data_IF_439197853771
#
_entry.id   IF_439197853771
#
_cell.length_a   1.000
_cell.length_b   1.000
_cell.length_c   1.000
_cell.angle_alpha   90.00
_cell.angle_beta   90.00
_cell.angle_gamma   90.00
#
_symmetry.space_group_name_H-M   'P 1'
#
loop_
_entity.id
_entity.type
_entity.pdbx_description
1 polymer ?
#
# COMPACT_ATOMS: atom_id res chain seq x y z
N UNK A 1 6.12 -15.31 6.32
CA UNK A 1 4.94 -14.62 5.95
C UNK A 1 4.72 -13.57 5.41
N UNK A 2 4.03 -13.67 4.13
CA UNK A 2 4.31 -11.92 2.94
C UNK A 2 4.47 -11.00 3.54
N UNK A 3 4.38 -10.04 2.82
CA UNK A 3 4.04 -8.50 2.85
C UNK A 3 2.74 -8.16 2.53
N UNK A 4 1.81 -7.88 3.40
CA UNK A 4 0.28 -7.38 2.93
C UNK A 4 -0.50 -6.65 3.68
N UNK A 5 -1.48 -5.87 2.89
CA UNK A 5 -1.89 -4.18 2.86
C UNK A 5 -2.28 -4.65 4.41
N UNK A 6 -1.89 -3.38 5.50
CA UNK A 6 -2.04 -2.61 6.76
C UNK A 6 -3.81 -2.59 6.81
N UNK A 7 -4.61 -2.45 6.10
CA UNK A 7 -5.90 -2.31 5.70
C UNK A 7 -6.84 -3.83 5.79
N UNK A 8 -7.52 -4.53 7.35
CA UNK A 8 -7.45 -5.38 8.10
C UNK A 8 -8.24 -6.25 6.66
N UNK A 9 -9.40 -5.83 6.15
CA UNK A 9 -10.57 -5.85 5.12
C UNK A 9 -10.28 -5.80 3.66
N UNK A 10 -9.09 -4.70 3.38
CA UNK A 10 -8.61 -5.15 2.05
C UNK A 10 -8.36 -6.08 1.42
N UNK A 11 -9.42 -6.48 -0.10
CA UNK A 11 -9.54 -7.20 -1.18
C UNK A 11 -7.97 -7.36 -1.50
N UNK A 12 -6.78 -6.88 -1.44
CA UNK A 12 -5.68 -7.14 -1.76
C UNK A 12 -5.24 -8.13 -0.17
N UNK A 13 -5.70 -8.50 0.45
CA UNK A 13 -5.34 -9.50 1.49
C UNK A 13 -5.80 -11.34 1.30
N UNK A 14 -7.09 -10.88 0.07
CA UNK A 14 -7.44 -12.41 -0.17
C UNK A 14 -7.15 -12.45 -1.13
N UNK A 15 -6.71 -12.25 -2.13
CA UNK A 15 -5.96 -12.23 -3.57
C UNK A 15 -4.86 -13.16 -3.57
N UNK A 16 -4.79 -13.84 -4.61
CA UNK A 16 -3.00 -14.25 -4.94
C UNK A 16 -2.34 -13.74 -5.81
N UNK A 17 -3.18 -12.43 -6.45
CA UNK A 17 -2.31 -11.85 -8.01
C UNK A 17 -1.42 -10.76 -7.15
N UNK A 18 -0.50 -10.42 -7.98
CA UNK A 18 0.55 -9.40 -7.66
C UNK A 18 0.05 -8.29 -7.44
N UNK A 19 0.29 -7.95 -5.86
CA UNK A 19 -0.35 -6.04 -5.32
C UNK A 19 1.26 -5.47 -5.39
N UNK A 20 1.13 -4.55 -5.81
CA UNK A 20 2.14 -3.12 -5.58
C UNK A 20 1.82 -2.90 -4.06
N UNK A 21 3.00 -2.86 -3.31
CA UNK A 21 2.89 -2.50 -1.96
C UNK A 21 3.86 -1.80 -1.37
N UNK A 22 3.16 -0.38 -1.40
CA UNK A 22 4.09 0.20 -0.65
C UNK A 22 4.44 1.04 0.43
N UNK A 23 5.83 0.85 1.09
CA UNK A 23 6.03 0.92 2.63
C UNK A 23 5.72 2.34 2.79
N UNK A 24 5.28 2.43 4.78
CA UNK A 24 5.19 3.79 4.83
C UNK A 24 5.80 4.41 4.35
N UNK A 25 5.93 6.12 4.45
CA UNK A 25 6.64 7.01 4.22
C UNK A 25 7.48 7.55 5.07
N UNK A 26 8.72 8.32 4.82
CA UNK A 26 9.59 8.43 5.14
C UNK A 26 9.53 10.06 6.39
N UNK A 27 8.61 10.64 5.57
CA UNK A 27 8.28 12.19 5.89
C UNK A 27 7.19 11.88 7.48
N UNK A 28 7.19 11.99 8.75
CA UNK A 28 6.43 12.20 9.48
C UNK A 28 5.21 12.32 9.61
N UNK A 29 4.94 13.47 9.12
CA UNK A 29 3.77 14.49 9.02
C UNK A 29 2.72 13.50 8.17
N UNK A 30 3.29 12.82 6.68
CA UNK A 30 2.86 11.84 6.03
C UNK A 30 2.35 10.63 6.55
N UNK A 31 3.05 10.09 6.90
CA UNK A 31 3.14 8.83 8.31
C UNK A 31 2.13 8.90 9.10
N UNK A 32 2.20 9.85 9.64
CA UNK A 32 0.70 10.14 10.73
C UNK A 32 -0.79 10.33 10.36
N UNK A 33 -0.42 10.84 9.06
CA UNK A 33 -1.71 10.95 7.91
C UNK A 33 -2.22 9.80 8.18
N UNK A 34 -1.41 8.67 7.08
CA UNK A 34 -1.44 7.51 6.75
C UNK A 34 -1.99 6.86 7.70
N UNK A 35 -1.40 6.55 9.08
CA UNK A 35 -1.58 5.62 9.99
C UNK A 35 -3.43 6.25 10.73
N UNK A 36 -3.20 7.27 11.16
CA UNK A 36 -4.65 7.95 11.37
C UNK A 36 -5.77 7.41 10.50
N UNK A 37 -5.76 7.41 8.89
CA UNK A 37 -7.40 7.05 7.84
C UNK A 37 -7.21 5.41 8.34
N UNK A 38 -5.60 4.47 8.48
CA UNK A 38 -5.90 3.13 8.31
C UNK A 38 -5.77 2.78 10.02
N UNK A 39 -5.75 3.53 10.98
CA UNK A 39 -6.70 3.44 12.08
C UNK A 39 -8.39 3.56 11.99
N UNK A 40 -8.59 4.67 11.77
CA UNK A 40 -9.78 4.92 11.27
C UNK A 40 -10.53 3.58 10.62
N UNK A 41 -10.12 2.95 9.24
CA UNK A 41 -10.60 2.22 8.68
C UNK A 41 -10.70 0.88 9.25
N UNK A 42 -9.72 0.35 10.27
CA UNK A 42 -9.68 -1.13 11.19
C UNK A 42 -10.09 -0.79 12.45
N UNK A 43 -11.08 0.67 12.67
CA UNK A 43 -11.19 0.85 14.36
C UNK A 43 -9.70 0.11 15.11
N UNK A 44 -9.33 0.36 15.26
CA UNK A 44 -7.66 0.05 15.71
C UNK A 44 -6.38 0.80 15.92
N UNK A 45 -5.51 0.76 16.79
CA UNK A 45 -4.65 1.49 16.89
C UNK A 45 -3.07 1.20 16.26
N UNK A 46 -3.25 0.67 14.91
CA UNK A 46 -2.20 -0.27 14.88
C UNK A 46 -0.78 0.79 13.94
N UNK A 47 0.13 0.57 14.07
CA UNK A 47 1.42 1.41 13.00
C UNK A 47 1.55 0.54 11.59
N UNK A 48 1.36 1.43 10.90
CA UNK A 48 1.13 0.96 9.48
C UNK A 48 2.45 0.86 8.71
N UNK A 49 2.51 0.00 8.48
CA UNK A 49 3.95 -0.68 7.01
C UNK A 49 3.75 -0.46 6.13
N UNK A 50 2.80 -1.14 5.51
CA UNK A 50 2.66 -0.96 4.21
C UNK A 50 1.04 -1.26 3.53
N UNK A 51 1.05 -0.33 2.20
CA UNK A 51 -0.78 0.30 1.85
C UNK A 51 0.06 -0.49 0.67
N UNK A 52 -1.30 -0.72 0.05
CA UNK A 52 -1.43 -1.46 -1.29
C UNK A 52 -1.73 -0.16 -2.69
N UNK A 53 -1.65 -0.39 -3.64
CA UNK A 53 -1.71 0.67 -4.77
C UNK A 53 -3.49 1.29 -4.63
N UNK A 54 -4.46 0.53 -4.43
CA UNK A 54 -5.87 0.48 -4.32
C UNK A 54 -5.94 1.51 -3.01
N UNK A 55 -5.74 2.26 -2.58
CA UNK A 55 -5.73 3.22 -0.79
C UNK A 55 -4.92 4.74 -1.55
N UNK A 56 -4.33 4.54 -3.02
CA UNK A 56 -4.31 5.89 -3.70
C UNK A 56 -4.73 6.25 -4.42
N UNK A 57 -5.09 7.92 -4.92
CA UNK A 57 -5.11 7.99 -6.44
C UNK A 57 -4.39 7.73 -7.54
N UNK A 58 -4.08 7.80 -8.56
CA UNK A 58 -2.94 7.91 -9.34
C UNK A 58 -2.32 8.68 -9.39
N UNK A 59 -2.79 9.74 -9.22
CA UNK A 59 -1.71 11.61 -9.03
C UNK A 59 -0.66 11.12 -7.95
N UNK A 60 -1.10 10.84 -6.39
CA UNK A 60 -0.29 9.86 -5.27
C UNK A 60 1.08 9.63 -5.58
N UNK A 61 1.04 8.64 -6.89
CA UNK A 61 1.83 7.96 -6.80
C UNK A 61 2.77 7.72 -8.43
N UNK A 62 4.42 8.99 -7.49
CA UNK A 62 5.06 8.85 -8.71
C UNK A 62 5.46 7.51 -9.21
N UNK A 63 5.03 6.88 -10.25
CA UNK A 63 5.30 5.56 -10.71
C UNK A 63 6.42 5.43 -11.47
N UNK A 64 7.32 5.65 -10.79
CA UNK A 64 8.94 5.23 -11.29
C UNK A 64 9.62 3.91 -12.09
N UNK A 65 8.56 3.03 -12.24
CA UNK A 65 9.12 1.61 -12.61
C UNK A 65 7.80 1.24 -13.53
N UNK A 66 7.12 1.43 -14.73
CA UNK A 66 6.53 1.00 -15.33
C UNK A 66 7.40 -0.60 -15.91
N UNK A 67 7.37 -1.74 -15.31
CA UNK A 67 7.75 -3.19 -15.47
C UNK A 67 7.58 -3.32 -16.87
N UNK A 68 7.94 -3.06 -18.00
CA UNK A 68 7.77 -3.29 -19.38
C UNK A 68 8.59 -4.48 -19.03
N UNK A 69 8.32 -6.02 -18.83
CA UNK A 69 9.10 -7.37 -19.29
C UNK A 69 9.24 -7.54 -20.97
N UNK A 70 10.20 -6.77 -21.55
CA UNK A 70 10.80 -7.06 -22.87
C UNK A 70 10.79 -8.84 -23.24
N UNK A 71 9.65 -9.19 -23.60
CA UNK A 71 9.46 -10.14 -24.20
C UNK A 71 10.87 -10.65 -25.71
N UNK A 72 11.69 -10.98 -24.77
CA UNK A 72 12.79 -11.28 -26.12
C UNK A 72 12.22 -12.49 -27.28
N UNK A 73 12.15 -11.99 -28.37
CA UNK A 73 11.84 -12.62 -29.64
C UNK A 73 12.79 -13.86 -29.72
#
# INVERSE_FOLDING_TARGET
MGRKCNVKLCESNKTTEHITLFSNPKDQILYEKWTSIVNAWNCDNTKVKYLCLKHFEDNDINKTFDGFTIEDN
#
